data_IF_454317226726
#
_entry.id   IF_454317226726
#
_cell.length_a   1.000
_cell.length_b   1.000
_cell.length_c   1.000
_cell.angle_alpha   90.00
_cell.angle_beta   90.00
_cell.angle_gamma   90.00
#
_symmetry.space_group_name_H-M   'P 1'
#
loop_
_entity.id
_entity.type
_entity.pdbx_description
1 polymer ?
#
# COMPACT_ATOMS: atom_id res chain seq x y z
N UNK A 1 23.70 -24.64 17.85
CA UNK A 1 22.21 -24.67 17.24
C UNK A 1 21.56 -23.54 17.75
N UNK A 2 22.07 -22.75 18.98
CA UNK A 2 21.11 -21.52 19.51
C UNK A 2 21.70 -20.41 18.06
N UNK A 3 22.48 -20.29 17.66
CA UNK A 3 22.94 -19.10 16.67
C UNK A 3 22.20 -19.25 14.97
N UNK A 4 22.12 -20.63 14.97
CA UNK A 4 20.79 -20.50 13.04
C UNK A 4 19.51 -20.36 13.74
N UNK A 5 19.02 -20.40 14.62
CA UNK A 5 17.94 -20.03 15.19
C UNK A 5 17.50 -18.55 15.61
N UNK A 6 18.60 -17.73 15.76
CA UNK A 6 18.33 -16.33 16.22
C UNK A 6 18.75 -15.58 14.54
N UNK A 7 19.42 -16.14 13.49
CA UNK A 7 19.12 -15.79 12.31
C UNK A 7 18.28 -16.29 11.30
N UNK A 8 17.34 -17.20 11.40
CA UNK A 8 16.45 -18.22 11.08
C UNK A 8 14.83 -17.04 11.38
N UNK A 9 15.25 -16.85 12.55
CA UNK A 9 13.95 -15.73 12.79
C UNK A 9 13.69 -14.71 12.85
N UNK A 10 14.79 -14.09 11.77
CA UNK A 10 14.45 -12.73 11.28
C UNK A 10 14.13 -12.65 9.81
N UNK A 11 15.07 -14.12 8.76
CA UNK A 11 14.78 -14.23 7.62
C UNK A 11 13.17 -14.55 7.60
N UNK A 12 12.38 -15.60 8.22
CA UNK A 12 10.92 -16.07 8.57
C UNK A 12 10.34 -14.42 8.52
N UNK A 13 10.46 -13.28 9.83
CA UNK A 13 9.75 -12.49 9.71
C UNK A 13 9.92 -11.48 8.54
N UNK A 14 11.20 -11.15 7.70
CA UNK A 14 11.44 -10.48 6.41
C UNK A 14 10.10 -11.24 5.41
N UNK A 15 10.42 -12.25 5.12
CA UNK A 15 9.28 -13.28 4.25
C UNK A 15 7.31 -13.02 4.29
N UNK A 16 7.37 -13.00 5.89
CA UNK A 16 5.97 -12.65 6.10
C UNK A 16 5.54 -11.30 5.95
N UNK A 17 6.70 -10.78 5.78
CA UNK A 17 6.01 -8.88 5.33
C UNK A 17 6.20 -8.97 3.98
N UNK A 18 6.75 -9.55 3.18
CA UNK A 18 6.82 -9.63 1.55
C UNK A 18 5.22 -10.21 1.28
N UNK A 19 4.59 -10.83 1.91
CA UNK A 19 3.11 -11.42 1.40
C UNK A 19 2.15 -10.74 1.59
N UNK A 20 2.68 -9.94 2.41
CA UNK A 20 1.26 -8.49 2.56
C UNK A 20 1.66 -7.35 1.57
N UNK A 21 2.93 -7.47 0.83
CA UNK A 21 3.13 -6.32 0.57
C UNK A 21 2.35 -5.56 -0.70
N UNK A 22 2.05 -4.29 -0.64
CA UNK A 22 0.40 -4.10 -1.58
C UNK A 22 0.74 -4.20 -3.03
N UNK A 23 1.91 -4.24 -3.43
CA UNK A 23 2.55 -4.65 -5.06
C UNK A 23 2.02 -5.97 -5.59
N UNK A 24 1.51 -6.82 -5.07
CA UNK A 24 1.38 -8.18 -5.16
C UNK A 24 0.12 -8.57 -4.96
N UNK A 25 -0.40 -7.97 -4.47
CA UNK A 25 -2.24 -8.23 -4.54
C UNK A 25 -2.70 -7.22 -5.94
N UNK A 26 -3.83 -7.95 -6.72
CA UNK A 26 -4.21 -7.58 -8.13
C UNK A 26 -5.02 -6.51 -8.23
N UNK A 27 -5.74 -6.30 -6.84
CA UNK A 27 -6.37 -5.36 -6.61
C UNK A 27 -5.58 -3.81 -6.31
N UNK A 28 -4.30 -3.87 -5.90
CA UNK A 28 -3.59 -2.60 -6.22
C UNK A 28 -3.05 -2.29 -7.17
N UNK A 29 -2.71 -2.99 -8.54
CA UNK A 29 -1.96 -3.49 -9.32
C UNK A 29 -3.42 -2.86 -11.04
N UNK A 30 -3.24 -1.65 -10.75
CA UNK A 30 -4.25 -0.85 -11.91
C UNK A 30 -4.28 -1.49 -13.29
N UNK A 31 -2.54 -0.43 -13.64
CA UNK A 31 -2.05 -0.31 -14.94
C UNK A 31 -2.11 -2.05 -15.19
N UNK A 32 -1.39 -2.74 -14.93
CA UNK A 32 -0.85 -3.91 -14.70
C UNK A 32 -1.64 -4.90 -14.69
N UNK A 33 -2.92 -4.93 -14.36
CA UNK A 33 -4.40 -5.76 -14.28
C UNK A 33 -4.87 -5.18 -15.76
N UNK A 34 -4.98 -4.07 -15.59
CA UNK A 34 -5.09 -3.34 -17.48
C UNK A 34 -4.22 -3.98 -18.51
N UNK A 35 -3.72 -4.60 -18.16
CA UNK A 35 -2.00 -5.09 -19.63
C UNK A 35 -2.39 -6.44 -19.83
N UNK A 36 -2.69 -6.91 -18.28
CA UNK A 36 -3.10 -8.63 -18.41
C UNK A 36 -4.85 -8.45 -19.39
N UNK A 37 -5.38 -7.86 -18.73
CA UNK A 37 -6.69 -7.82 -19.63
C UNK A 37 -6.78 -7.79 -21.28
N UNK A 38 -5.61 -6.87 -21.85
CA UNK A 38 -5.65 -6.28 -23.12
C UNK A 38 -4.62 -7.21 -24.02
N UNK A 39 -2.89 -7.65 -23.51
CA UNK A 39 -2.61 -8.35 -24.28
C UNK A 39 -2.85 -9.80 -23.81
N UNK A 40 -3.56 -10.54 -24.80
CA UNK A 40 -3.70 -12.29 -24.11
C UNK A 40 -3.43 -12.84 -25.39
N UNK A 41 -1.91 -13.17 -25.84
CA UNK A 41 -1.52 -14.48 -26.44
C UNK A 41 -2.42 -15.32 -26.74
N UNK A 42 -2.95 -15.48 -28.23
CA UNK A 42 -3.58 -17.03 -28.28
C UNK A 42 -2.70 -18.06 -28.53
N UNK A 43 -1.17 -17.97 -28.75
CA UNK A 43 -0.24 -19.13 -28.68
C UNK A 43 0.92 -18.97 -28.08
N UNK A 44 1.88 -20.01 -27.36
CA UNK A 44 2.76 -20.06 -26.82
C UNK A 44 4.11 -18.97 -27.95
N UNK A 45 3.69 -19.39 -29.40
CA UNK A 45 4.87 -18.58 -29.62
C UNK A 45 4.75 -17.09 -29.70
N UNK A 46 3.29 -16.56 -30.34
CA UNK A 46 3.00 -15.55 -29.87
C UNK A 46 3.56 -14.81 -28.41
N UNK A 47 3.31 -15.45 -27.75
CA UNK A 47 4.07 -15.15 -26.23
C UNK A 47 5.46 -14.64 -26.08
N UNK A 48 6.09 -15.43 -26.76
CA UNK A 48 7.73 -15.26 -26.68
C UNK A 48 8.01 -14.33 -27.85
N UNK A 49 7.42 -14.32 -28.75
CA UNK A 49 7.64 -13.13 -29.94
C UNK A 49 7.10 -11.41 -29.09
N UNK A 50 6.12 -11.31 -28.05
CA UNK A 50 5.88 -10.07 -27.42
C UNK A 50 6.67 -10.03 -26.30
N UNK A 51 7.25 -11.01 -25.95
CA UNK A 51 8.54 -10.82 -24.68
C UNK A 51 9.28 -9.80 -24.38
N UNK A 52 10.04 -9.45 -25.42
CA UNK A 52 10.77 -8.10 -25.27
C UNK A 52 10.50 -7.01 -25.15
N UNK A 53 9.62 -6.78 -25.69
CA UNK A 53 8.55 -5.68 -25.20
C UNK A 53 7.50 -5.67 -24.00
N UNK A 54 6.98 -6.80 -23.90
CA UNK A 54 5.93 -7.18 -22.61
C UNK A 54 6.65 -7.07 -21.58
N UNK A 55 7.88 -7.45 -21.31
CA UNK A 55 8.29 -7.79 -20.08
C UNK A 55 9.51 -6.17 -19.36
N UNK A 56 9.61 -5.29 -20.75
CA UNK A 56 9.87 -3.97 -19.85
C UNK A 56 8.56 -3.21 -19.48
N UNK A 57 7.67 -3.14 -20.38
CA UNK A 57 6.22 -2.56 -20.15
C UNK A 57 5.81 -3.24 -18.63
N UNK A 58 5.86 -4.21 -18.54
CA UNK A 58 5.09 -4.73 -17.40
C UNK A 58 5.77 -4.33 -16.13
N UNK A 59 7.65 -4.80 -16.21
CA UNK A 59 8.24 -4.25 -15.01
C UNK A 59 7.80 -2.46 -14.56
N UNK A 60 7.58 -1.32 -15.98
CA UNK A 60 7.24 -0.31 -15.92
C UNK A 60 5.87 -0.29 -15.41
N UNK A 61 4.89 -0.72 -15.37
CA UNK A 61 3.91 -0.83 -15.24
C UNK A 61 3.75 -1.33 -13.46
N UNK A 62 4.11 -2.08 -13.30
CA UNK A 62 4.11 -2.46 -11.80
C UNK A 62 5.06 -1.68 -10.78
N UNK A 63 5.85 -1.16 -11.17
CA UNK A 63 6.80 -0.13 -10.85
C UNK A 63 6.17 1.61 -10.03
N UNK A 64 5.03 1.51 -11.49
CA UNK A 64 4.21 2.93 -11.29
C UNK A 64 2.82 2.32 -10.43
N UNK A 65 2.52 1.14 -10.85
CA UNK A 65 1.67 0.75 -10.05
C UNK A 65 1.61 1.10 -8.10
N UNK A 66 2.77 0.32 -7.94
CA UNK A 66 3.39 0.30 -6.97
C UNK A 66 3.61 1.58 -6.08
N UNK A 67 3.97 2.39 -6.87
CA UNK A 67 4.93 3.78 -5.93
C UNK A 67 3.88 5.13 -6.44
N UNK A 68 3.34 4.87 -7.23
CA UNK A 68 2.67 6.21 -7.56
C UNK A 68 1.13 5.63 -7.43
N UNK A 69 0.62 4.74 -8.12
CA UNK A 69 -0.89 4.45 -8.25
C UNK A 69 -1.90 4.13 -7.07
N UNK A 70 -1.03 3.51 -6.56
CA UNK A 70 -1.74 2.43 -5.58
C UNK A 70 -1.17 3.77 -4.43
N UNK A 71 -0.69 4.38 -3.48
CA UNK A 71 -0.07 5.46 -2.81
C UNK A 71 -1.14 6.25 -3.03
N UNK A 72 -1.26 7.01 -4.01
CA UNK A 72 -2.59 7.65 -4.24
C UNK A 72 -4.10 7.13 -4.38
N UNK A 73 -4.14 5.77 -4.14
CA UNK A 73 -5.58 5.44 -4.65
C UNK A 73 -5.85 5.29 -3.02
N UNK A 74 -4.90 5.63 -2.30
CA UNK A 74 -5.23 5.02 -0.82
C UNK A 74 -5.31 6.04 -0.04
N UNK A 75 -4.80 7.33 -0.46
CA UNK A 75 -5.30 8.80 0.47
C UNK A 75 -6.89 9.17 0.69
N UNK A 76 -7.54 9.00 -0.28
CA UNK A 76 -8.91 8.82 0.34
C UNK A 76 -9.22 8.34 2.00
N UNK A 77 -9.11 6.92 1.78
CA UNK A 77 -9.28 5.74 2.80
C UNK A 77 -8.34 6.65 4.25
N UNK A 78 -7.11 7.02 3.81
CA UNK A 78 -6.07 7.67 4.99
C UNK A 78 -6.97 8.61 5.80
N UNK A 79 -7.45 9.60 5.11
CA UNK A 79 -7.73 10.77 5.22
C UNK A 79 -9.58 10.50 5.72
N UNK A 80 -10.19 9.51 5.85
CA UNK A 80 -11.39 9.13 6.40
C UNK A 80 -10.97 8.32 7.73
N UNK A 81 -9.91 7.74 7.85
CA UNK A 81 -9.85 7.19 8.80
C UNK A 81 -8.91 8.12 9.96
N UNK A 82 -8.17 8.89 9.24
CA UNK A 82 -7.71 10.21 10.20
C UNK A 82 -8.85 11.31 10.78
N UNK A 83 -10.10 11.20 10.22
CA UNK A 83 -11.03 12.11 10.21
C UNK A 83 -11.78 11.23 11.39
N UNK A 84 -12.27 10.26 11.42
CA UNK A 84 -12.82 8.75 12.21
C UNK A 84 -12.33 8.75 13.55
N UNK A 85 -10.89 8.37 13.62
CA UNK A 85 -10.14 8.40 14.84
C UNK A 85 -9.46 10.17 15.86
N UNK A 86 -9.97 10.98 14.52
CA UNK A 86 -9.66 12.37 15.30
C UNK A 86 -10.56 12.97 15.64
N UNK A 87 -11.61 13.07 14.95
CA UNK A 87 -12.63 14.42 14.92
C UNK A 87 -14.03 13.84 14.95
N UNK A 88 -14.22 12.50 14.24
CA UNK A 88 -15.57 12.10 14.50
C UNK A 88 -16.70 11.88 15.49
N UNK A 89 -15.57 11.58 16.59
CA UNK A 89 -16.29 11.46 17.98
C UNK A 89 -15.85 11.82 18.97
N UNK A 90 -16.22 13.15 19.46
CA UNK A 90 -15.38 13.75 20.52
C UNK A 90 -15.58 13.43 21.60
N UNK A 91 -15.06 13.20 22.87
CA UNK A 91 -15.13 12.73 23.94
C UNK A 91 -14.73 13.91 24.93
N UNK A 92 -16.39 13.92 25.40
CA UNK A 92 -15.93 14.97 26.54
C UNK A 92 -16.43 16.60 26.06
N UNK A 93 -17.34 17.37 26.98
CA UNK A 93 -17.73 18.81 27.19
C UNK A 93 -17.31 19.77 26.29
N UNK A 94 -18.19 20.66 25.89
CA UNK A 94 -17.44 21.82 24.44
C UNK A 94 -16.04 22.39 25.23
N UNK A 95 -15.49 22.68 26.68
CA UNK A 95 -14.45 23.47 26.64
C UNK A 95 -13.39 22.30 26.30
N UNK A 96 -13.71 21.05 27.29
CA UNK A 96 -12.19 19.87 26.92
C UNK A 96 -12.36 19.96 25.62
N UNK A 97 -13.12 20.00 24.66
CA UNK A 97 -12.81 20.03 22.92
C UNK A 97 -11.68 21.19 21.97
N UNK A 98 -12.32 22.87 23.51
CA UNK A 98 -11.99 23.41 23.11
C UNK A 98 -10.10 23.41 23.29
N UNK A 99 -10.04 22.92 24.63
CA UNK A 99 -8.49 22.49 25.05
C UNK A 99 -7.85 21.72 24.21
N UNK A 100 -8.00 20.70 23.41
CA UNK A 100 -7.41 19.75 22.82
C UNK A 100 -7.51 19.55 21.04
N UNK A 101 -8.38 21.15 21.01
CA UNK A 101 -8.56 21.32 19.43
C UNK A 101 -6.85 21.78 19.06
N UNK A 102 -5.96 22.33 20.07
CA UNK A 102 -4.78 22.52 19.37
C UNK A 102 -3.96 21.30 19.15
N UNK A 103 -3.92 20.60 20.29
CA UNK A 103 -3.47 18.83 20.32
C UNK A 103 -4.19 18.41 18.55
N UNK A 104 -5.22 18.30 18.39
CA UNK A 104 -5.47 17.03 17.57
C UNK A 104 -4.90 17.92 15.68
N UNK A 105 -5.10 19.15 16.15
CA UNK A 105 -4.35 19.34 14.53
C UNK A 105 -3.42 19.65 14.78
N UNK A 106 -2.17 19.35 15.39
CA UNK A 106 -1.18 18.74 15.82
C UNK A 106 -0.31 17.99 15.27
N UNK A 107 -1.92 16.75 15.60
CA UNK A 107 -1.45 15.18 15.57
C UNK A 107 -1.99 14.39 13.96
N UNK A 108 -2.96 15.47 13.72
CA UNK A 108 -4.15 15.54 12.45
C UNK A 108 -2.39 14.64 11.21
N UNK A 109 -1.69 15.92 11.10
CA UNK A 109 -0.84 15.10 9.85
C UNK A 109 0.45 14.06 10.31
N UNK A 110 0.52 13.78 11.05
CA UNK A 110 1.19 12.96 11.83
C UNK A 110 0.38 11.60 11.67
N UNK A 111 -1.09 11.58 12.44
CA UNK A 111 -1.83 10.40 11.90
C UNK A 111 -1.85 9.50 10.68
N UNK A 112 -2.24 11.09 10.10
CA UNK A 112 -2.52 10.92 8.28
C UNK A 112 -1.21 9.91 7.68
N UNK A 113 0.17 10.46 8.03
CA UNK A 113 0.96 10.44 7.63
C UNK A 113 1.71 8.48 7.91
N UNK A 114 1.38 8.33 9.28
CA UNK A 114 1.45 6.93 9.37
C UNK A 114 0.64 6.11 8.45
N UNK A 115 -1.27 6.21 8.99
CA UNK A 115 -1.65 5.90 8.35
C UNK A 115 -1.53 5.39 6.37
N UNK A 116 -0.99 6.45 5.62
CA UNK A 116 -0.89 6.45 4.44
C UNK A 116 0.22 5.97 3.95
N UNK A 117 1.34 5.71 4.84
CA UNK A 117 2.40 4.80 4.58
C UNK A 117 2.13 3.46 5.04
N UNK A 118 1.69 3.06 6.08
CA UNK A 118 0.85 1.81 5.81
C UNK A 118 -0.27 1.27 5.20
N UNK A 119 -1.17 2.23 4.46
CA UNK A 119 -1.47 1.80 3.41
C UNK A 119 -0.92 1.43 1.76
N UNK A 120 0.05 2.37 2.08
CA UNK A 120 1.13 2.30 0.83
C UNK A 120 1.88 1.23 0.52
N UNK A 121 2.19 0.50 1.55
CA UNK A 121 3.46 -0.17 1.68
C UNK A 121 2.61 -1.72 2.02
N UNK A 122 1.89 -1.73 3.03
CA UNK A 122 1.09 -2.86 3.55
C UNK A 122 0.11 -2.85 2.84
N UNK A 123 -0.44 -4.26 2.25
CA UNK A 123 -1.49 -4.77 1.64
C UNK A 123 -2.53 -5.13 3.01
N UNK A 124 -3.61 -4.34 3.57
CA UNK A 124 -4.54 -4.50 4.43
C UNK A 124 -5.80 -4.73 3.58
#
# INVERSE_FOLDING_TARGET
>A
MKRIFIVSLPIFLVFSFLENCAVFQRKNRILTSYLDEKIRPESAVAQVALSPVAIPVGVVSLFLDGLVLHPISVIPDALEDTYKVIWMDPTGGVVFQTIVFFPKLAVTPLFFLVDFLGRSGIAF
#
